data_IF_659467754475
#
_entry.id   IF_659467754475
#
_cell.length_a   1.000
_cell.length_b   1.000
_cell.length_c   1.000
_cell.angle_alpha   90.00
_cell.angle_beta   90.00
_cell.angle_gamma   90.00
#
_symmetry.space_group_name_H-M   'P 1'
#
loop_
_entity.id
_entity.type
_entity.pdbx_description
1 polymer ?
#
# COMPACT_ATOMS: atom_id res chain seq x y z
N UNK A 1 19.10 -52.41 35.04
CA UNK A 1 17.83 -51.47 35.62
C UNK A 1 17.70 -50.19 34.54
N UNK A 2 16.84 -50.47 33.69
CA UNK A 2 16.32 -49.05 33.03
C UNK A 2 14.95 -48.47 32.67
N UNK A 3 15.04 -47.03 33.07
CA UNK A 3 13.69 -47.06 33.68
C UNK A 3 12.76 -46.71 32.48
N UNK A 4 11.85 -47.02 32.38
CA UNK A 4 10.47 -46.80 31.85
C UNK A 4 10.27 -45.82 31.03
N UNK A 5 10.07 -45.73 29.91
CA UNK A 5 9.37 -44.20 29.05
C UNK A 5 7.39 -44.36 29.28
N UNK A 6 7.84 -42.42 30.61
CA UNK A 6 6.38 -41.91 30.27
C UNK A 6 5.86 -41.76 29.35
N UNK A 7 4.05 -42.64 29.60
CA UNK A 7 3.41 -42.39 28.98
C UNK A 7 2.38 -40.78 28.94
N UNK A 8 1.89 -40.21 27.75
CA UNK A 8 1.48 -39.11 27.49
C UNK A 8 -0.18 -38.94 28.06
N UNK A 9 -0.10 -38.17 28.61
CA UNK A 9 -1.69 -37.80 29.32
C UNK A 9 -2.80 -37.89 27.87
N UNK A 10 -3.86 -38.90 28.06
CA UNK A 10 -5.10 -38.35 27.45
C UNK A 10 -6.11 -36.92 27.16
N UNK A 11 -5.91 -36.51 25.99
CA UNK A 11 -6.42 -35.22 25.91
C UNK A 11 -5.44 -33.96 24.92
N UNK A 12 -4.53 -34.34 24.58
CA UNK A 12 -3.47 -33.85 24.12
C UNK A 12 -3.26 -33.51 22.43
N UNK A 13 -4.58 -34.36 21.85
CA UNK A 13 -5.27 -34.50 20.58
C UNK A 13 -6.04 -33.68 20.01
N UNK A 14 -7.04 -32.62 21.05
CA UNK A 14 -8.39 -31.52 20.62
C UNK A 14 -7.62 -30.20 20.28
N UNK A 15 -8.09 -29.96 19.36
CA UNK A 15 -7.77 -28.53 18.81
C UNK A 15 -8.41 -27.41 19.67
N UNK A 16 -8.14 -26.78 19.91
CA UNK A 16 -8.46 -25.31 20.69
C UNK A 16 -10.10 -24.90 19.98
N UNK A 17 -10.67 -25.00 20.92
CA UNK A 17 -12.21 -24.66 20.65
C UNK A 17 -12.31 -22.77 20.28
N UNK A 18 -12.31 -22.73 18.68
CA UNK A 18 -12.30 -21.39 18.60
C UNK A 18 -12.85 -20.17 19.36
N UNK A 19 -12.16 -19.56 20.27
CA UNK A 19 -12.96 -18.60 21.09
C UNK A 19 -13.61 -17.56 19.58
N UNK A 20 -15.26 -17.34 19.70
CA UNK A 20 -16.02 -16.04 19.17
C UNK A 20 -15.44 -14.90 19.19
N UNK A 21 -14.64 -14.46 18.12
CA UNK A 21 -14.27 -13.13 17.47
C UNK A 21 -14.95 -12.32 18.01
N UNK A 22 -14.85 -11.62 19.33
CA UNK A 22 -15.35 -10.03 19.25
C UNK A 22 -14.86 -9.58 18.20
N UNK A 23 -15.57 -8.83 17.00
CA UNK A 23 -15.16 -8.01 15.97
C UNK A 23 -15.45 -6.44 16.56
N UNK A 24 -14.69 -5.22 16.80
CA UNK A 24 -15.26 -4.12 16.97
C UNK A 24 -16.14 -3.57 15.64
N UNK A 25 -17.51 -3.14 16.50
CA UNK A 25 -18.34 -2.95 15.21
C UNK A 25 -18.27 -2.36 13.84
N UNK A 26 -17.20 -1.37 14.16
CA UNK A 26 -16.78 -1.21 12.71
C UNK A 26 -16.05 -1.75 12.07
N UNK A 27 -16.14 -2.92 11.90
CA UNK A 27 -15.22 -4.51 11.40
C UNK A 27 -16.61 -4.75 9.95
N UNK A 28 -17.70 -5.04 10.48
CA UNK A 28 -19.36 -4.99 9.47
C UNK A 28 -19.81 -4.15 8.52
N UNK A 29 -19.08 -3.41 8.28
CA UNK A 29 -19.48 -2.17 7.10
C UNK A 29 -17.90 -2.81 6.39
N UNK A 30 -17.00 -2.80 6.90
CA UNK A 30 -15.31 -2.76 5.72
C UNK A 30 -15.72 -4.58 4.84
N UNK A 31 -16.69 -5.08 5.64
CA UNK A 31 -16.85 -6.99 4.94
C UNK A 31 -18.12 -6.93 4.11
N UNK A 32 -18.98 -5.59 4.50
CA UNK A 32 -20.10 -5.45 3.53
C UNK A 32 -19.62 -4.90 2.33
N UNK A 33 -18.86 -3.67 2.18
CA UNK A 33 -18.40 -3.20 0.86
C UNK A 33 -17.43 -4.02 -0.21
N UNK A 34 -16.81 -5.15 0.18
CA UNK A 34 -16.68 -6.40 -0.52
C UNK A 34 -17.43 -6.97 -0.88
N UNK A 35 -18.59 -7.09 -1.17
CA UNK A 35 -19.59 -7.84 -1.72
C UNK A 35 -19.98 -7.36 -2.96
N UNK A 36 -19.58 -6.12 -3.38
CA UNK A 36 -19.91 -5.51 -5.17
C UNK A 36 -18.94 -5.31 -6.32
N UNK A 37 -17.90 -5.87 -5.78
CA UNK A 37 -16.55 -5.97 -6.59
C UNK A 37 -15.73 -7.17 -6.40
N UNK A 38 -16.50 -8.25 -7.30
CA UNK A 38 -15.63 -9.04 -8.54
C UNK A 38 -15.63 -10.70 -7.46
N UNK A 39 -16.11 -11.58 -7.96
CA UNK A 39 -16.01 -12.92 -7.65
C UNK A 39 -14.90 -13.63 -8.23
N UNK A 40 -13.74 -14.48 -7.35
CA UNK A 40 -12.84 -14.90 -7.65
C UNK A 40 -11.94 -15.98 -6.70
N UNK A 41 -12.38 -17.02 -6.66
CA UNK A 41 -12.31 -18.34 -6.19
C UNK A 41 -10.80 -18.39 -5.44
N UNK A 42 -10.32 -18.61 -3.90
CA UNK A 42 -9.01 -19.07 -3.82
C UNK A 42 -8.38 -20.40 -4.25
N UNK A 43 -7.47 -20.40 -4.70
CA UNK A 43 -6.38 -21.69 -5.32
C UNK A 43 -5.47 -21.92 -4.30
N UNK A 44 -5.38 -23.01 -3.55
CA UNK A 44 -4.34 -23.23 -2.97
C UNK A 44 -3.43 -24.24 -4.02
N UNK A 45 -2.09 -24.23 -4.01
CA UNK A 45 -1.36 -24.96 -4.71
C UNK A 45 0.00 -25.03 -3.89
N UNK A 46 0.49 -26.36 -3.49
CA UNK A 46 1.92 -26.60 -2.51
C UNK A 46 3.03 -26.57 -3.21
N UNK A 47 4.21 -26.35 -2.33
CA UNK A 47 5.71 -26.55 -3.02
C UNK A 47 6.93 -25.68 -3.69
N UNK A 48 7.46 -25.39 -2.77
CA UNK A 48 8.93 -24.24 -3.42
C UNK A 48 9.44 -23.71 -2.72
N UNK A 49 10.73 -24.24 -2.27
CA UNK A 49 12.16 -23.82 -1.67
C UNK A 49 13.04 -22.49 -2.30
N UNK A 50 13.17 -21.82 -1.31
CA UNK A 50 14.46 -21.06 -1.05
C UNK A 50 13.90 -19.40 -1.68
N UNK A 51 14.42 -18.73 -0.43
CA UNK A 51 14.96 -17.41 -0.32
C UNK A 51 14.91 -16.77 1.33
N UNK A 52 15.86 -17.49 2.01
CA UNK A 52 15.86 -16.26 3.49
C UNK A 52 16.72 -15.42 2.94
N UNK A 53 16.05 -14.22 3.31
CA UNK A 53 16.55 -12.74 3.76
C UNK A 53 16.28 -12.36 4.92
N UNK A 54 17.02 -12.62 5.97
CA UNK A 54 16.90 -11.28 7.18
C UNK A 54 18.36 -10.75 6.98
N UNK A 55 18.22 -9.43 7.62
CA UNK A 55 19.02 -8.30 7.79
C UNK A 55 18.74 -7.42 6.79
N UNK A 56 18.59 -6.21 6.97
CA UNK A 56 17.77 -5.23 8.63
C UNK A 56 17.70 -3.95 7.96
N UNK A 57 16.83 -2.78 9.19
CA UNK A 57 17.09 -1.56 9.42
C UNK A 57 16.78 -0.38 8.53
N UNK A 58 15.23 -0.27 8.86
CA UNK A 58 14.83 1.31 7.82
C UNK A 58 13.19 0.64 8.20
N UNK A 59 12.86 1.48 9.09
CA UNK A 59 11.57 1.41 9.46
C UNK A 59 10.87 2.45 8.16
N UNK A 60 10.65 1.72 6.83
CA UNK A 60 9.80 2.44 5.83
C UNK A 60 8.81 1.75 5.62
N UNK A 61 7.45 2.22 5.31
CA UNK A 61 6.24 1.90 4.30
C UNK A 61 6.52 1.03 3.30
N UNK A 62 7.07 0.17 3.54
CA UNK A 62 7.92 -0.78 2.43
C UNK A 62 8.10 -2.07 2.89
N UNK A 63 7.57 -2.69 4.16
CA UNK A 63 7.13 -4.24 4.55
C UNK A 63 5.97 -5.11 4.17
N UNK A 64 6.39 -5.40 2.84
CA UNK A 64 5.52 -7.01 2.53
C UNK A 64 4.44 -6.85 3.23
N UNK A 65 3.13 -6.30 2.87
CA UNK A 65 1.66 -6.58 3.95
C UNK A 65 0.33 -5.57 2.80
N UNK A 66 -0.10 -6.04 1.06
CA UNK A 66 -0.89 -5.21 0.82
C UNK A 66 -0.70 -4.06 0.02
N UNK A 67 -0.85 -4.05 -0.83
CA UNK A 67 -0.99 -2.92 -2.04
C UNK A 67 -1.92 -1.88 -1.26
N UNK A 68 -2.81 -1.02 -1.56
CA UNK A 68 -3.83 -0.59 -0.72
C UNK A 68 -3.69 0.55 0.03
N UNK A 69 -4.97 1.79 -0.25
CA UNK A 69 -4.69 2.64 0.33
C UNK A 69 -5.64 2.33 1.98
N UNK A 70 -5.31 1.04 2.30
CA UNK A 70 -6.24 0.68 3.74
C UNK A 70 -5.22 0.96 4.83
N UNK A 71 -4.09 1.20 4.71
CA UNK A 71 -3.63 1.77 5.52
C UNK A 71 -3.25 2.62 6.04
N UNK A 72 -2.59 3.69 5.05
CA UNK A 72 -2.52 4.45 5.23
C UNK A 72 -3.73 5.51 5.98
N UNK A 73 -5.24 4.81 4.95
CA UNK A 73 -6.58 5.49 5.74
C UNK A 73 -6.88 5.21 6.65
N UNK A 74 -6.34 4.09 7.45
CA UNK A 74 -7.09 3.24 8.60
C UNK A 74 -5.94 4.44 9.79
N UNK A 75 -4.77 4.81 9.11
CA UNK A 75 -3.46 5.14 10.32
C UNK A 75 -4.36 6.77 10.10
N UNK A 76 -4.58 7.36 8.90
CA UNK A 76 -5.02 9.08 8.78
C UNK A 76 -6.70 8.93 9.80
N UNK A 77 -7.40 8.06 9.49
CA UNK A 77 -8.83 7.33 10.64
C UNK A 77 -9.06 8.50 12.07
N UNK A 78 -7.44 7.20 12.05
CA UNK A 78 -7.39 7.28 13.63
C UNK A 78 -6.58 8.77 14.02
N UNK A 79 -5.68 8.78 13.45
CA UNK A 79 -5.01 10.63 13.96
C UNK A 79 -5.08 11.46 13.52
N UNK A 80 -6.11 11.44 12.84
CA UNK A 80 -7.08 12.99 12.83
C UNK A 80 -8.76 12.60 13.16
N UNK A 81 -9.24 11.58 13.97
CA UNK A 81 -10.48 11.74 14.10
C UNK A 81 -11.14 11.81 13.32
N UNK A 82 -11.34 10.90 12.23
CA UNK A 82 -12.12 11.18 10.80
C UNK A 82 -13.49 10.60 11.15
N UNK A 83 -14.88 11.50 10.81
CA UNK A 83 -15.92 10.82 10.54
C UNK A 83 -16.25 9.83 9.54
N UNK A 84 -17.54 9.20 9.32
CA UNK A 84 -17.78 8.51 8.22
C UNK A 84 -17.25 8.86 6.81
N UNK A 85 -17.86 10.10 6.47
CA UNK A 85 -17.96 10.69 5.85
C UNK A 85 -16.94 11.36 4.80
N UNK A 86 -16.10 11.65 5.98
CA UNK A 86 -14.39 12.10 5.41
C UNK A 86 -13.68 10.92 5.66
N UNK A 87 -13.65 9.48 5.92
CA UNK A 87 -13.56 8.41 5.55
C UNK A 87 -13.42 7.96 4.29
N UNK A 88 -14.84 7.98 3.71
CA UNK A 88 -15.13 7.87 2.52
C UNK A 88 -14.57 8.84 1.31
N UNK A 89 -14.54 9.86 1.59
CA UNK A 89 -13.64 10.77 0.33
C UNK A 89 -12.28 10.81 0.43
N UNK A 90 -11.89 10.78 1.33
CA UNK A 90 -10.40 10.36 1.91
C UNK A 90 -10.15 9.23 1.03
N UNK A 91 -10.86 8.04 1.22
CA UNK A 91 -10.73 7.03 0.29
C UNK A 91 -9.90 7.36 -1.08
N UNK A 92 -11.40 7.51 -1.23
CA UNK A 92 -11.25 8.32 -2.94
C UNK A 92 -10.33 8.93 -3.12
N UNK A 93 -9.88 9.82 -2.86
CA UNK A 93 -8.51 10.71 -3.06
C UNK A 93 -7.22 10.46 -3.06
N UNK A 94 -7.17 9.17 -1.95
CA UNK A 94 -5.73 7.86 -1.89
C UNK A 94 -5.94 7.07 -3.20
N UNK A 95 -7.33 6.37 -3.62
CA UNK A 95 -7.60 5.64 -4.62
C UNK A 95 -7.05 6.26 -5.55
N UNK A 96 -7.46 7.34 -6.15
CA UNK A 96 -6.69 8.27 -7.59
C UNK A 96 -5.48 8.58 -7.37
N UNK A 97 -4.89 8.98 -6.11
CA UNK A 97 -3.21 9.18 -6.50
C UNK A 97 -2.50 8.02 -6.10
N UNK A 98 -2.93 6.81 -5.75
CA UNK A 98 -2.54 5.34 -5.62
C UNK A 98 -2.28 4.89 -7.44
N UNK A 99 -3.29 5.25 -7.78
CA UNK A 99 -3.58 4.85 -9.35
C UNK A 99 -2.36 5.69 -10.26
N UNK A 100 -2.82 7.29 -9.73
CA UNK A 100 -1.42 8.16 -10.53
C UNK A 100 -0.13 7.39 -10.39
N UNK A 101 0.50 7.51 -9.35
CA UNK A 101 1.53 6.64 -8.75
C UNK A 101 2.03 5.21 -9.29
N UNK A 102 1.18 4.64 -9.46
CA UNK A 102 1.21 3.35 -10.43
C UNK A 102 1.44 3.73 -11.49
N UNK A 103 0.54 4.69 -12.77
CA UNK A 103 1.00 5.10 -13.82
C UNK A 103 2.29 5.89 -14.56
N UNK A 104 2.52 6.48 -12.92
CA UNK A 104 4.22 7.20 -12.89
C UNK A 104 5.32 6.12 -13.07
N UNK A 105 4.99 4.79 -12.16
CA UNK A 105 6.36 3.91 -11.71
C UNK A 105 6.33 2.89 -12.77
N UNK A 106 4.80 2.78 -13.90
CA UNK A 106 4.88 2.29 -15.44
C UNK A 106 5.73 3.16 -16.59
N UNK A 107 5.53 4.33 -16.20
CA UNK A 107 6.43 5.54 -17.17
C UNK A 107 7.61 5.70 -17.00
N UNK A 108 8.12 5.30 -15.84
CA UNK A 108 9.64 5.33 -15.10
C UNK A 108 10.44 4.57 -15.56
N UNK A 109 9.57 2.93 -15.75
CA UNK A 109 10.07 1.65 -16.45
C UNK A 109 10.06 2.13 -17.89
N UNK A 110 9.38 2.85 -18.71
CA UNK A 110 9.23 3.28 -20.42
C UNK A 110 10.21 4.21 -21.02
N UNK A 111 10.32 5.15 -19.28
CA UNK A 111 11.83 6.19 -19.40
C UNK A 111 12.94 5.50 -19.85
N UNK A 112 13.06 4.76 -18.29
CA UNK A 112 14.72 3.74 -18.23
C UNK A 112 14.92 3.14 -19.47
N UNK A 113 13.83 2.13 -19.94
CA UNK A 113 14.25 1.58 -21.24
C UNK A 113 14.61 2.59 -22.14
N UNK A 114 13.80 3.46 -22.91
CA UNK A 114 13.92 4.51 -24.21
C UNK A 114 15.23 5.09 -23.87
N UNK A 115 15.76 5.38 -22.68
CA UNK A 115 17.20 5.64 -22.40
C UNK A 115 18.15 4.51 -22.85
N UNK A 116 17.56 3.67 -22.12
CA UNK A 116 18.95 2.15 -22.55
C UNK A 116 19.06 2.14 -23.72
N UNK A 117 17.62 1.85 -25.23
CA UNK A 117 17.39 1.94 -26.33
C UNK A 117 18.39 2.97 -26.70
N UNK A 118 18.64 4.04 -26.51
CA UNK A 118 19.36 5.54 -27.12
C UNK A 118 20.45 5.21 -26.37
N UNK A 119 21.02 4.52 -25.73
CA UNK A 119 22.26 4.21 -25.55
C UNK A 119 23.23 2.51 -26.22
N UNK A 120 22.36 1.92 -25.89
CA UNK A 120 22.83 0.50 -26.39
C UNK A 120 23.23 0.06 -27.69
N UNK A 121 23.18 1.14 -28.68
CA UNK A 121 23.40 0.98 -30.44
C UNK A 121 24.86 1.61 -30.64
N UNK A 122 25.60 0.91 -31.46
CA UNK A 122 26.89 1.81 -31.87
C UNK A 122 27.04 3.29 -31.76
N UNK A 123 25.79 4.05 -31.96
CA UNK A 123 25.84 5.41 -31.48
C UNK A 123 25.19 5.78 -31.05
N UNK A 124 25.21 6.84 -30.34
CA UNK A 124 24.28 7.25 -29.44
C UNK A 124 22.90 8.14 -30.08
N UNK A 125 22.01 7.98 -29.80
CA UNK A 125 20.28 7.83 -30.60
C UNK A 125 19.82 9.34 -29.50
N UNK A 126 20.68 10.67 -29.93
CA UNK A 126 20.12 11.75 -29.11
C UNK A 126 18.76 11.77 -29.20
N UNK A 127 17.98 11.60 -30.29
CA UNK A 127 16.58 11.87 -30.76
C UNK A 127 15.62 11.29 -29.38
N UNK A 128 16.12 10.02 -29.69
CA UNK A 128 15.42 8.25 -28.23
C UNK A 128 15.63 8.94 -27.29
N UNK A 129 16.44 9.81 -26.52
CA UNK A 129 17.14 10.17 -25.18
C UNK A 129 16.41 11.03 -25.02
N UNK A 130 15.83 12.04 -25.98
CA UNK A 130 15.21 13.88 -25.44
C UNK A 130 13.90 13.05 -25.51
N UNK A 131 13.14 11.75 -26.33
CA UNK A 131 11.85 11.73 -26.49
C UNK A 131 11.73 11.29 -24.89
N UNK A 132 12.52 10.00 -24.33
CA UNK A 132 12.59 9.47 -23.04
C UNK A 132 12.15 10.35 -21.67
N UNK A 133 13.22 11.64 -21.57
CA UNK A 133 13.64 12.48 -20.92
C UNK A 133 12.53 13.76 -21.15
N UNK A 134 11.95 13.93 -22.44
CA UNK A 134 10.31 14.53 -22.29
C UNK A 134 9.14 13.48 -21.47
N UNK A 135 9.34 12.65 -22.03
CA UNK A 135 8.23 11.26 -21.34
C UNK A 135 8.46 11.30 -19.81
N UNK A 136 9.81 11.36 -19.28
CA UNK A 136 10.47 11.65 -17.71
C UNK A 136 9.16 12.88 -17.12
N UNK A 137 9.74 14.08 -17.76
CA UNK A 137 9.03 15.00 -17.20
C UNK A 137 7.78 15.22 -17.45
N UNK A 138 6.73 15.02 -17.92
CA UNK A 138 5.69 14.71 -18.22
C UNK A 138 4.90 14.01 -17.46
N UNK A 139 5.70 13.06 -17.11
CA UNK A 139 4.89 11.87 -16.15
C UNK A 139 5.33 12.15 -14.65
N UNK A 140 5.98 13.33 -14.42
CA UNK A 140 6.27 13.81 -13.18
C UNK A 140 5.44 15.33 -13.13
N UNK A 141 5.15 15.83 -14.33
CA UNK A 141 4.11 16.79 -14.22
C UNK A 141 2.65 16.22 -13.61
N UNK A 142 2.11 15.53 -14.51
CA UNK A 142 1.00 14.31 -14.20
C UNK A 142 0.98 14.07 -12.72
N UNK A 143 1.85 13.87 -12.39
CA UNK A 143 2.15 13.12 -10.66
C UNK A 143 1.78 14.51 -10.07
N UNK A 144 2.70 15.36 -9.89
CA UNK A 144 2.96 16.52 -9.63
C UNK A 144 1.10 17.24 -9.05
N UNK A 145 0.71 17.18 -10.20
CA UNK A 145 -0.65 17.79 -10.49
C UNK A 145 -2.00 16.80 -9.82
N UNK A 146 -1.72 15.94 -9.74
CA UNK A 146 -2.62 14.53 -9.26
C UNK A 146 -2.31 14.87 -7.50
N UNK A 147 -1.18 15.44 -7.40
CA UNK A 147 -1.03 15.53 -5.70
C UNK A 147 -1.42 16.51 -5.06
N UNK A 148 -0.90 17.74 -5.91
CA UNK A 148 -1.78 19.51 -5.73
C UNK A 148 -3.41 19.31 -5.29
N UNK A 149 -4.26 18.41 -6.39
CA UNK A 149 -5.42 18.47 -6.48
C UNK A 149 -5.93 17.51 -5.09
N UNK A 150 -5.32 16.72 -5.08
CA UNK A 150 -5.11 15.63 -3.51
C UNK A 150 -5.22 16.24 -2.49
N UNK A 151 -4.21 17.40 -2.43
CA UNK A 151 -4.34 17.91 -0.75
C UNK A 151 -5.19 19.23 -0.91
N UNK A 152 -5.43 19.90 -2.63
CA UNK A 152 -6.83 20.78 -2.09
C UNK A 152 -8.12 20.04 -1.60
N UNK A 153 -8.36 18.70 -2.46
CA UNK A 153 -9.55 18.19 -1.93
C UNK A 153 -9.49 17.75 0.08
N UNK A 154 -8.27 17.23 0.31
CA UNK A 154 -8.00 16.79 1.62
C UNK A 154 -8.53 18.40 2.59
N UNK A 155 -7.80 18.80 2.24
CA UNK A 155 -8.08 20.48 2.77
C UNK A 155 -9.56 20.82 3.07
N UNK A 156 -10.26 20.77 1.67
CA UNK A 156 -12.17 20.88 1.86
C UNK A 156 -12.47 19.98 2.57
N UNK A 157 -12.01 18.70 2.74
CA UNK A 157 -12.69 17.75 3.55
C UNK A 157 -12.83 18.03 5.31
N UNK A 158 -11.62 18.35 5.19
CA UNK A 158 -11.02 17.99 6.72
C UNK A 158 -10.99 19.51 7.41
N UNK A 159 -11.32 20.02 8.87
CA UNK A 159 -11.84 20.99 9.54
C UNK A 159 -10.41 21.48 10.14
N UNK A 160 -10.18 22.67 10.68
CA UNK A 160 -9.01 23.40 11.07
C UNK A 160 -8.18 22.49 11.67
N UNK A 161 -8.67 21.84 12.56
CA UNK A 161 -7.79 21.18 13.63
C UNK A 161 -7.03 19.60 12.88
N UNK A 162 -7.72 19.06 12.48
CA UNK A 162 -7.37 17.71 11.39
C UNK A 162 -5.92 17.99 10.15
N UNK A 163 -6.48 19.76 9.54
CA UNK A 163 -5.72 20.24 8.52
C UNK A 163 -4.37 20.35 9.68
N UNK A 164 -4.36 21.14 11.04
CA UNK A 164 -2.97 21.33 11.76
C UNK A 164 -2.42 20.14 12.02
N UNK A 165 -2.88 18.90 11.92
CA UNK A 165 -2.31 17.80 12.32
C UNK A 165 -2.13 16.86 11.73
N UNK A 166 -2.62 17.06 10.31
CA UNK A 166 -2.42 16.52 8.86
C UNK A 166 -0.83 16.88 8.41
N UNK A 167 -0.92 18.94 8.66
CA UNK A 167 0.26 19.12 8.42
C UNK A 167 1.55 18.74 9.13
N UNK A 168 1.35 17.94 10.12
CA UNK A 168 2.14 17.93 11.48
C UNK A 168 2.23 16.61 10.96
N UNK A 169 1.73 15.78 10.44
CA UNK A 169 1.80 14.21 9.84
C UNK A 169 3.07 14.56 8.85
N UNK A 170 2.97 15.39 8.18
CA UNK A 170 3.65 15.52 6.86
C UNK A 170 4.97 16.07 7.04
N UNK A 171 5.35 17.03 7.69
CA UNK A 171 6.42 17.61 8.13
C UNK A 171 7.35 16.95 9.35
N UNK A 172 6.77 15.67 9.28
CA UNK A 172 7.69 14.89 10.62
C UNK A 172 7.71 13.56 9.71
N UNK A 173 7.47 13.47 8.67
CA UNK A 173 7.44 12.03 7.53
C UNK A 173 7.17 10.87 8.11
N UNK A 174 5.58 11.28 9.38
CA UNK A 174 5.19 10.58 9.42
C UNK A 174 4.30 9.84 8.49
N UNK A 175 3.68 10.72 7.64
CA UNK A 175 2.56 10.59 6.14
C UNK A 175 3.89 11.01 4.90
N UNK A 176 3.93 10.45 3.89
CA UNK A 176 4.72 10.65 2.93
C UNK A 176 3.68 10.60 1.68
N UNK A 177 3.58 12.06 0.98
CA UNK A 177 2.63 11.78 -0.22
C UNK A 177 3.10 12.11 -1.49
#
# INVERSE_FOLDING_TARGET
MVPTRTARPAGSASPRRGGKTMYPGMLHWWKHARRQAWGGHPGHGPGGEGFSFHRGEGDDFGGGSSFGVRRPLRFLAYKLNLNETQVGELAKILDELKTERAQAAVDDRRVTSGFADAIGLDQFDAVKAADAGALRVKSAERLRDAVLKALARMHAVLDSQQRAQLAYLIRTGALSI
#
